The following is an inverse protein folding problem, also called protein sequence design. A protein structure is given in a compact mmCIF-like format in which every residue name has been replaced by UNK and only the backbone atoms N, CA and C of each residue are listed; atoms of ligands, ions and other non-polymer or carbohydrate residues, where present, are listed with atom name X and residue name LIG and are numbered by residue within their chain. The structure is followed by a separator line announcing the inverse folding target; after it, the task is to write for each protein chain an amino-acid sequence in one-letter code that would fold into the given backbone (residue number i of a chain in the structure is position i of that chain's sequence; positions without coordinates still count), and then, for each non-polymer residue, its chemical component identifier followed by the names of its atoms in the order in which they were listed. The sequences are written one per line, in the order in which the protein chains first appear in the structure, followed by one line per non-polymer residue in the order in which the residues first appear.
data_IF_552145819489
#
_entry.id   IF_552145819489
#
_cell.length_a   1.000
_cell.length_b   1.000
_cell.length_c   1.000
_cell.angle_alpha   90.00
_cell.angle_beta   90.00
_cell.angle_gamma   90.00
#
_symmetry.space_group_name_H-M   'P 1'
#
loop_
_entity.id
_entity.type
_entity.pdbx_description
1 polymer ?
#
# COMPACT_ATOMS: atom_id res chain seq x y z
N UNK A 1 -23.61 -1.30 -32.78
CA UNK A 1 -22.56 -2.49 -32.29
C UNK A 1 -21.43 -1.35 -32.14
N UNK A 2 -21.79 0.09 -33.02
CA UNK A 2 -20.30 0.17 -32.26
C UNK A 2 -20.16 0.84 -30.76
N UNK A 3 -21.18 1.30 -30.01
CA UNK A 3 -21.45 1.85 -29.25
C UNK A 3 -21.09 0.78 -27.84
N UNK A 4 -21.55 -0.02 -27.89
CA UNK A 4 -21.08 -1.34 -27.02
C UNK A 4 -20.10 -1.77 -26.57
N UNK A 5 -19.26 -1.59 -28.06
CA UNK A 5 -17.66 -2.11 -28.01
C UNK A 5 -17.12 -0.77 -26.78
N UNK A 6 -17.05 0.63 -27.35
CA UNK A 6 -16.77 1.31 -26.30
C UNK A 6 -17.36 1.59 -24.86
N UNK A 7 -18.16 1.36 -24.63
CA UNK A 7 -18.47 0.79 -23.20
C UNK A 7 -17.84 -0.22 -22.56
N UNK A 8 -17.45 -1.16 -23.49
CA UNK A 8 -16.81 -1.74 -22.48
C UNK A 8 -14.98 -1.61 -22.14
N UNK A 9 -14.00 -1.19 -23.88
CA UNK A 9 -13.18 -0.65 -23.13
C UNK A 9 -12.72 0.28 -22.51
N UNK A 10 -13.98 1.54 -21.91
CA UNK A 10 -13.84 1.81 -20.83
C UNK A 10 -14.21 1.54 -19.71
N UNK A 11 -14.68 0.48 -19.43
CA UNK A 11 -14.87 -0.41 -17.88
C UNK A 11 -13.75 -0.89 -17.74
N UNK A 12 -13.24 -1.63 -18.75
CA UNK A 12 -12.04 -2.71 -18.48
C UNK A 12 -10.66 -1.68 -18.22
N UNK A 13 -10.55 -0.30 -19.13
CA UNK A 13 -9.78 0.68 -18.52
C UNK A 13 -9.78 1.46 -17.31
N UNK A 14 -11.39 1.67 -17.07
CA UNK A 14 -11.54 1.77 -15.20
C UNK A 14 -11.24 0.91 -14.34
N UNK A 15 -11.38 0.21 -14.65
CA UNK A 15 -10.98 -1.25 -13.69
C UNK A 15 -9.59 -1.31 -13.23
N UNK A 16 -8.82 -1.43 -14.40
CA UNK A 16 -7.59 -1.59 -14.34
C UNK A 16 -6.68 -0.58 -13.70
N UNK A 17 -7.37 0.98 -14.09
CA UNK A 17 -6.87 2.29 -13.59
C UNK A 17 -6.90 1.95 -11.92
N UNK A 18 -8.49 1.53 -11.32
CA UNK A 18 -8.65 0.92 -9.96
C UNK A 18 -7.86 -0.02 -9.24
N UNK A 19 -7.35 -0.98 -9.82
CA UNK A 19 -6.50 -1.82 -9.28
C UNK A 19 -5.15 -1.12 -9.12
N UNK A 20 -4.30 -0.18 -10.11
CA UNK A 20 -3.50 0.30 -10.39
C UNK A 20 -3.18 1.28 -9.00
N UNK A 21 -4.14 2.14 -9.05
CA UNK A 21 -4.82 2.66 -7.73
C UNK A 21 -4.47 2.33 -6.26
N UNK A 22 -5.04 1.20 -6.35
CA UNK A 22 -5.26 0.13 -4.80
C UNK A 22 -4.03 -0.24 -4.45
N UNK A 23 -3.52 -0.66 -5.24
CA UNK A 23 -2.08 -1.06 -5.41
C UNK A 23 -0.86 0.16 -5.07
N UNK A 24 -0.78 1.43 -5.79
CA UNK A 24 0.00 2.04 -5.33
C UNK A 24 0.14 2.84 -4.34
N UNK A 25 -1.68 3.33 -4.23
CA UNK A 25 -1.87 4.72 -3.27
C UNK A 25 -2.29 3.88 -1.47
N UNK A 26 -3.74 2.70 -1.68
CA UNK A 26 -3.55 1.70 -0.60
C UNK A 26 -2.66 1.12 0.06
N UNK A 27 -2.13 0.15 -0.57
CA UNK A 27 -1.09 -0.50 -0.20
C UNK A 27 0.08 0.13 0.56
N UNK A 28 0.74 0.54 0.06
CA UNK A 28 2.18 1.39 0.65
C UNK A 28 1.16 1.91 2.16
N UNK A 29 0.42 2.99 2.01
CA UNK A 29 -0.26 3.50 3.42
C UNK A 29 -1.09 2.17 4.60
N UNK A 30 -1.81 1.26 4.27
CA UNK A 30 -1.39 -0.08 5.22
C UNK A 30 -0.23 -0.56 5.87
N UNK A 31 0.09 -0.82 5.09
CA UNK A 31 2.12 -2.02 5.13
C UNK A 31 2.51 -0.36 6.08
N UNK A 32 2.58 0.63 5.85
CA UNK A 32 3.73 1.54 6.45
C UNK A 32 2.41 1.65 8.00
N UNK A 33 1.42 1.81 7.94
CA UNK A 33 0.51 1.96 9.41
C UNK A 33 0.56 0.53 10.01
N UNK A 34 0.84 -0.57 9.63
CA UNK A 34 1.05 -1.83 10.24
C UNK A 34 2.66 -2.33 10.86
N UNK A 35 3.41 -1.76 9.51
CA UNK A 35 4.79 -1.78 10.06
C UNK A 35 5.12 -0.81 11.47
N UNK A 36 4.23 0.36 11.56
CA UNK A 36 4.25 1.86 12.71
C UNK A 36 3.51 0.69 13.76
N UNK A 37 2.39 0.47 13.67
CA UNK A 37 1.97 -0.41 15.20
C UNK A 37 2.43 -1.37 15.62
N UNK A 38 3.42 -2.17 14.83
CA UNK A 38 3.71 -3.50 15.14
C UNK A 38 5.10 -3.02 16.04
N UNK A 39 5.81 -2.11 15.72
CA UNK A 39 6.82 -1.48 16.45
C UNK A 39 7.01 -0.45 17.86
N UNK A 40 5.42 -0.08 17.35
CA UNK A 40 4.92 0.84 18.49
C UNK A 40 4.35 -0.02 19.74
N UNK A 41 3.89 -1.14 19.10
CA UNK A 41 3.58 -2.16 20.40
C UNK A 41 4.85 -3.51 20.96
N UNK A 42 5.37 -3.27 20.05
CA UNK A 42 7.10 -4.11 20.69
C UNK A 42 8.03 -3.13 21.71
N UNK A 43 7.68 -1.81 21.41
CA UNK A 43 8.04 -0.99 22.25
C UNK A 43 7.44 -0.22 23.28
N UNK A 44 6.20 -0.36 23.25
CA UNK A 44 5.03 0.25 24.86
C UNK A 44 4.71 1.35 24.40
N UNK A 45 4.56 1.69 23.02
CA UNK A 45 4.80 2.96 22.32
C UNK A 45 5.24 4.00 22.31
N UNK A 46 6.61 4.06 22.68
CA UNK A 46 7.53 4.59 22.47
C UNK A 46 8.94 4.47 21.34
N UNK A 47 9.17 5.47 20.96
CA UNK A 47 9.93 6.14 19.78
C UNK A 47 11.39 5.67 20.28
N UNK A 48 11.83 4.42 19.89
CA UNK A 48 12.93 3.84 20.57
C UNK A 48 13.89 4.43 19.65
N UNK A 49 15.56 4.25 20.42
CA UNK A 49 16.70 4.36 19.60
C UNK A 49 16.48 2.70 18.63
N UNK A 50 16.64 2.81 17.41
CA UNK A 50 16.58 1.73 16.60
C UNK A 50 14.99 1.74 15.79
N UNK A 51 13.82 2.08 16.04
CA UNK A 51 12.51 2.72 15.78
C UNK A 51 12.89 2.43 13.82
N UNK A 52 13.62 3.62 13.77
CA UNK A 52 13.74 3.77 12.43
C UNK A 52 14.38 2.81 11.28
N UNK A 53 15.34 2.08 11.62
CA UNK A 53 16.08 1.12 11.39
C UNK A 53 14.64 -0.34 10.96
N UNK A 54 14.21 -1.27 12.53
CA UNK A 54 12.70 -1.69 12.19
C UNK A 54 11.90 -1.42 11.46
N UNK A 55 11.31 0.07 11.49
CA UNK A 55 10.76 0.47 10.31
C UNK A 55 11.22 0.07 8.90
N UNK A 56 12.16 1.00 8.73
CA UNK A 56 12.54 0.11 7.26
C UNK A 56 13.02 -0.56 7.03
N UNK A 57 13.43 -2.27 7.63
CA UNK A 57 13.42 -3.13 7.44
C UNK A 57 11.94 -3.73 7.22
N UNK A 58 10.79 -3.47 7.55
CA UNK A 58 9.75 -3.92 7.99
C UNK A 58 8.82 -3.42 6.74
N UNK A 59 9.25 -2.50 6.19
CA UNK A 59 8.70 -1.41 4.54
C UNK A 59 9.77 -2.55 3.67
N UNK A 60 10.87 -3.18 4.02
CA UNK A 60 11.86 -3.83 3.30
C UNK A 60 10.91 -4.84 3.08
N UNK A 61 10.70 -6.18 3.69
CA UNK A 61 10.51 -7.12 3.69
C UNK A 61 8.93 -7.28 3.07
N UNK A 62 8.33 -5.98 3.02
CA UNK A 62 7.01 -6.15 2.20
C UNK A 62 6.99 -5.20 0.84
N UNK A 63 8.06 -4.99 0.24
CA UNK A 63 8.89 -4.55 -0.44
C UNK A 63 8.41 -3.23 -1.06
N UNK A 64 8.33 -2.33 -0.18
CA UNK A 64 7.74 -0.24 -0.74
C UNK A 64 8.61 0.26 -0.04
N UNK A 65 9.68 -0.50 0.56
CA UNK A 65 10.83 0.82 0.60
C UNK A 65 12.11 -0.11 0.83
#
# INVERSE_FOLDING_TARGET
MKNKKLLIVIGVGAFFFLICFYWFQIRPVQVKASCDKRIRSESGGKITIGYETKYNTCLHEKGIK
#
